data_IF_883429782775
#
_entry.id   IF_883429782775
#
_cell.length_a   1.000
_cell.length_b   1.000
_cell.length_c   1.000
_cell.angle_alpha   90.00
_cell.angle_beta   90.00
_cell.angle_gamma   90.00
#
_symmetry.space_group_name_H-M   'P 1'
#
loop_
_entity.id
_entity.type
_entity.pdbx_description
1 polymer ?
#
# COMPACT_ATOMS: atom_id res chain seq x y z
N UNK A 1 -0.96 25.67 41.47
CA UNK A 1 -0.05 24.45 40.77
C UNK A 1 -0.12 23.64 39.75
N UNK A 2 -0.24 23.46 38.38
CA UNK A 2 -0.38 22.84 37.49
C UNK A 2 -0.20 21.05 38.01
N UNK A 3 -1.05 20.56 37.93
CA UNK A 3 -0.79 18.64 38.35
C UNK A 3 -0.39 18.05 37.03
N UNK A 4 0.94 17.05 36.90
CA UNK A 4 1.06 16.45 35.75
C UNK A 4 0.96 14.77 36.00
N UNK A 5 1.07 14.63 35.17
CA UNK A 5 0.59 12.79 35.33
C UNK A 5 1.37 11.96 34.21
N UNK A 6 1.71 10.19 34.46
CA UNK A 6 2.30 9.86 33.45
C UNK A 6 1.27 8.45 33.23
N UNK A 7 0.95 7.92 32.17
CA UNK A 7 0.66 7.06 31.58
C UNK A 7 0.85 5.91 30.41
N UNK A 8 0.74 4.99 30.05
CA UNK A 8 1.60 4.04 29.01
C UNK A 8 0.38 3.40 28.33
N UNK A 9 0.28 3.33 27.20
CA UNK A 9 -0.68 2.60 26.93
C UNK A 9 -0.11 1.44 25.42
N UNK A 10 -0.75 0.76 24.81
CA UNK A 10 -0.52 -0.30 24.19
C UNK A 10 -1.55 -0.65 23.19
N UNK A 11 -1.24 -1.93 22.12
CA UNK A 11 -2.06 -1.72 21.35
C UNK A 11 -2.10 -2.69 20.41
N UNK A 12 -3.45 -3.80 20.60
CA UNK A 12 -3.45 -4.68 19.23
C UNK A 12 -4.04 -4.20 18.12
N UNK A 13 -4.29 -4.22 16.80
CA UNK A 13 -5.40 -4.07 15.85
C UNK A 13 -5.28 -4.98 14.97
N UNK A 14 -6.14 -5.91 14.47
CA UNK A 14 -6.32 -6.75 13.46
C UNK A 14 -6.16 -5.78 11.86
N UNK A 15 -5.64 -6.63 10.85
CA UNK A 15 -5.90 -5.66 9.96
C UNK A 15 -6.51 -6.73 9.02
N UNK A 16 -7.62 -5.98 7.81
CA UNK A 16 -8.76 -6.89 6.93
C UNK A 16 -10.12 -6.13 7.66
N UNK A 17 -10.88 -6.53 6.63
CA UNK A 17 -12.56 -6.05 6.62
C UNK A 17 -13.07 -6.97 7.76
N UNK A 18 -12.92 -7.64 8.34
CA UNK A 18 -13.16 -9.21 9.79
C UNK A 18 -14.37 -9.73 9.32
N UNK A 19 -14.89 -10.41 10.25
CA UNK A 19 -15.95 -11.53 10.51
C UNK A 19 -16.03 -12.53 9.34
N UNK A 20 -14.59 -12.99 8.96
CA UNK A 20 -14.75 -13.92 7.88
C UNK A 20 -15.21 -13.24 6.55
N UNK A 21 -15.37 -12.19 6.55
CA UNK A 21 -15.79 -11.88 5.05
C UNK A 21 -14.91 -11.64 3.81
N UNK A 22 -14.61 -12.10 2.64
CA UNK A 22 -13.51 -12.09 1.78
C UNK A 22 -13.24 -10.70 1.59
N UNK A 23 -11.83 -10.96 1.96
CA UNK A 23 -11.46 -9.22 1.83
C UNK A 23 -10.44 -9.28 0.31
N UNK A 24 -10.89 -9.06 -0.90
CA UNK A 24 -10.44 -9.32 -1.97
C UNK A 24 -9.68 -8.27 -2.68
N UNK A 25 -8.50 -7.84 -3.44
CA UNK A 25 -8.02 -6.84 -4.28
C UNK A 25 -7.61 -7.77 -5.37
N UNK A 26 -7.95 -6.64 -6.57
CA UNK A 26 -7.23 -7.28 -8.07
C UNK A 26 -6.60 -5.91 -8.37
N UNK A 27 -5.35 -6.35 -9.19
CA UNK A 27 -4.14 -5.56 -9.69
C UNK A 27 -4.30 -6.32 -11.07
N UNK A 28 -3.63 -5.22 -12.06
CA UNK A 28 -3.72 -6.15 -13.77
C UNK A 28 -1.49 -5.03 -13.59
N UNK A 29 -1.02 -5.80 -14.10
CA UNK A 29 0.31 -5.09 -14.73
C UNK A 29 0.19 -5.45 -16.44
N UNK A 30 0.45 -4.52 -16.90
CA UNK A 30 1.49 -4.14 -18.69
C UNK A 30 1.95 -4.07 -18.86
N UNK A 31 3.26 -3.99 -19.92
CA UNK A 31 3.86 -3.52 -20.15
C UNK A 31 4.16 -2.85 -21.56
N UNK A 32 4.01 -1.47 -21.19
CA UNK A 32 3.60 -0.46 -22.69
C UNK A 32 4.98 -0.36 -23.14
N UNK A 33 4.49 0.71 -24.47
CA UNK A 33 5.42 0.94 -25.49
C UNK A 33 7.22 1.52 -24.34
N UNK A 34 8.61 1.25 -25.02
CA UNK A 34 9.89 1.60 -24.29
C UNK A 34 10.01 0.57 -23.21
N UNK A 35 9.56 -0.35 -22.69
CA UNK A 35 9.53 -0.98 -21.34
C UNK A 35 8.96 -0.27 -20.41
N UNK A 36 7.79 0.59 -20.23
CA UNK A 36 7.28 1.33 -18.46
C UNK A 36 6.62 0.03 -18.45
N UNK A 37 5.86 -0.22 -17.22
CA UNK A 37 5.12 -1.13 -16.51
C UNK A 37 4.18 -0.14 -15.77
N UNK A 38 3.05 -0.30 -16.39
CA UNK A 38 1.58 0.10 -16.00
C UNK A 38 0.83 -0.89 -14.87
N UNK A 39 0.63 -0.61 -13.91
CA UNK A 39 -0.09 -1.21 -12.76
C UNK A 39 -1.45 -0.54 -12.83
N UNK A 40 -2.56 -1.54 -12.38
CA UNK A 40 -3.89 -0.92 -12.28
C UNK A 40 -4.03 -1.47 -11.09
N UNK A 41 -4.80 -0.91 -9.99
CA UNK A 41 -5.26 -1.15 -8.53
C UNK A 41 -6.91 -0.86 -8.67
N UNK A 42 -7.26 -1.66 -7.51
CA UNK A 42 -8.64 -1.25 -7.21
C UNK A 42 -8.10 0.22 -5.69
N UNK A 43 -7.24 -0.43 -4.94
CA UNK A 43 -6.48 -0.03 -4.13
C UNK A 43 -7.11 1.91 -3.95
N UNK A 44 -7.93 2.56 -3.15
CA UNK A 44 -8.08 4.13 -3.27
C UNK A 44 -6.72 4.73 -2.40
N UNK A 45 -6.45 5.64 -3.15
CA UNK A 45 -5.51 6.58 -2.43
C UNK A 45 -5.73 7.42 -2.23
N UNK A 46 -5.87 7.93 -0.43
CA UNK A 46 -6.84 9.06 -0.09
C UNK A 46 -5.64 9.76 0.54
N UNK A 47 -4.54 9.84 0.88
CA UNK A 47 -3.17 10.67 1.07
C UNK A 47 -2.62 9.31 2.25
N UNK A 48 -2.61 7.98 2.08
CA UNK A 48 -2.29 7.52 3.21
C UNK A 48 -0.65 6.83 2.01
N UNK A 49 -0.67 7.17 0.73
CA UNK A 49 0.28 6.61 -0.35
C UNK A 49 0.27 4.91 -0.31
N UNK A 50 -0.56 4.33 -0.59
CA UNK A 50 -0.88 3.24 -0.66
C UNK A 50 0.12 2.89 -2.48
N UNK A 51 -0.51 3.87 -3.28
CA UNK A 51 -0.15 3.86 -4.37
C UNK A 51 1.85 3.72 -4.76
N UNK A 52 1.98 4.45 -3.45
CA UNK A 52 3.88 4.49 -3.51
C UNK A 52 4.20 3.08 -3.01
N UNK A 53 2.96 2.37 -2.48
CA UNK A 53 4.05 1.49 -1.87
C UNK A 53 3.71 0.14 -3.08
N UNK A 54 2.65 0.13 -3.85
CA UNK A 54 2.39 -0.79 -4.37
C UNK A 54 3.49 -1.02 -5.71
N UNK A 55 4.15 0.87 -6.09
CA UNK A 55 5.42 1.00 -6.81
C UNK A 55 6.12 0.40 -6.48
N UNK A 56 6.49 0.68 -5.06
CA UNK A 56 7.68 -0.10 -4.16
C UNK A 56 7.62 -1.51 -4.62
N UNK A 57 6.77 -1.85 -3.84
CA UNK A 57 6.32 -3.74 -4.52
C UNK A 57 6.86 -4.76 -5.41
N UNK A 58 6.15 -3.68 -6.43
CA UNK A 58 6.32 -3.97 -8.44
C UNK A 58 7.90 -3.76 -8.56
N UNK A 59 8.26 -2.62 -8.14
CA UNK A 59 9.85 -2.60 -8.57
C UNK A 59 10.82 -3.55 -7.67
N UNK A 60 10.33 -4.00 -6.84
CA UNK A 60 11.45 -4.90 -6.11
C UNK A 60 11.22 -6.46 -6.47
N UNK A 61 10.08 -7.00 -6.54
CA UNK A 61 9.45 -7.92 -7.22
C UNK A 61 9.86 -7.90 -8.71
N UNK A 62 9.82 -6.76 -9.50
CA UNK A 62 10.11 -7.10 -11.03
C UNK A 62 11.89 -6.77 -11.40
N UNK A 63 12.36 -6.43 -10.24
CA UNK A 63 13.86 -6.13 -10.30
C UNK A 63 14.08 -4.65 -11.03
N UNK A 64 13.22 -4.00 -11.29
CA UNK A 64 13.19 -2.81 -11.63
C UNK A 64 13.30 -1.47 -10.71
N UNK A 65 14.02 -0.66 -11.50
CA UNK A 65 14.08 0.66 -11.01
C UNK A 65 12.62 1.16 -10.90
N UNK A 66 12.11 2.03 -9.25
CA UNK A 66 10.68 2.51 -9.41
C UNK A 66 9.97 3.76 -10.40
N UNK A 67 11.16 4.26 -11.03
CA UNK A 67 10.46 5.56 -11.84
C UNK A 67 10.65 4.76 -13.46
N UNK A 68 10.51 3.24 -14.09
CA UNK A 68 10.00 2.78 -15.20
C UNK A 68 8.48 2.46 -14.60
N UNK A 69 8.36 1.91 -13.11
CA UNK A 69 6.77 1.97 -13.18
C UNK A 69 5.57 3.04 -12.95
N UNK A 70 4.41 3.05 -13.73
CA UNK A 70 3.17 3.62 -13.37
C UNK A 70 2.66 3.13 -12.95
N UNK A 71 1.58 3.71 -12.01
CA UNK A 71 0.52 3.71 -11.49
C UNK A 71 -0.48 4.41 -11.50
#
# INVERSE_FOLDING_TARGET
MKKQGRGMATIMFGFGYGEGFPDHSIASVEIEDRGKILIRTAAADVGQGVLTVITQIAAEVLKVKPEIIRI
#
